data_IF_481044248655
#
_entry.id   IF_481044248655
#
_cell.length_a   1.000
_cell.length_b   1.000
_cell.length_c   1.000
_cell.angle_alpha   90.00
_cell.angle_beta   90.00
_cell.angle_gamma   90.00
#
_symmetry.space_group_name_H-M   'P 1'
#
loop_
_entity.id
_entity.type
_entity.pdbx_description
1 polymer ?
#
# COMPACT_ATOMS: atom_id res chain seq x y z
N UNK A 1 -51.83 40.26 40.92
CA UNK A 1 -52.93 39.13 41.15
C UNK A 1 -52.02 38.09 40.31
N UNK A 2 -51.63 37.21 40.67
CA UNK A 2 -51.05 35.62 39.88
C UNK A 2 -50.08 35.64 39.49
N UNK A 3 -49.04 35.23 39.44
CA UNK A 3 -48.42 34.01 40.11
C UNK A 3 -48.78 33.18 38.99
N UNK A 4 -47.26 32.79 38.25
CA UNK A 4 -46.61 31.34 38.06
C UNK A 4 -45.89 31.18 37.62
N UNK A 5 -44.77 30.97 38.02
CA UNK A 5 -44.13 29.11 38.08
C UNK A 5 -43.96 28.43 36.94
N UNK A 6 -43.56 28.18 36.00
CA UNK A 6 -42.82 27.45 34.74
C UNK A 6 -41.57 27.21 35.52
N UNK A 7 -41.02 26.24 36.14
CA UNK A 7 -39.64 25.52 36.24
C UNK A 7 -39.70 24.54 35.27
N UNK A 8 -38.34 24.78 34.04
CA UNK A 8 -36.97 23.87 34.78
C UNK A 8 -37.01 22.79 33.70
N UNK A 9 -36.85 22.43 32.38
CA UNK A 9 -35.71 21.44 32.25
C UNK A 9 -34.83 21.60 31.19
N UNK A 10 -33.50 22.39 32.24
CA UNK A 10 -32.43 22.32 31.42
C UNK A 10 -31.97 20.93 30.93
N UNK A 11 -31.86 20.51 29.68
CA UNK A 11 -31.41 19.51 29.62
C UNK A 11 -30.14 19.61 28.99
N UNK A 12 -28.79 19.65 29.89
CA UNK A 12 -27.58 19.51 29.70
C UNK A 12 -27.08 18.53 28.65
N UNK A 13 -27.54 19.12 27.16
CA UNK A 13 -26.66 18.54 26.56
C UNK A 13 -25.41 18.96 25.84
N UNK A 14 -24.55 17.58 27.16
CA UNK A 14 -23.41 17.26 27.22
C UNK A 14 -22.60 17.63 25.19
N UNK A 15 -21.59 18.36 25.20
CA UNK A 15 -21.26 18.31 23.90
C UNK A 15 -20.54 16.66 23.22
N UNK A 16 -20.83 16.47 22.63
CA UNK A 16 -20.48 15.42 21.83
C UNK A 16 -18.86 15.81 21.60
N UNK A 17 -18.08 15.07 22.04
CA UNK A 17 -16.72 14.94 22.29
C UNK A 17 -16.45 14.99 20.52
N UNK A 18 -16.39 15.97 19.31
CA UNK A 18 -15.99 15.86 18.32
C UNK A 18 -14.28 15.99 18.69
N UNK A 19 -14.01 14.34 18.57
CA UNK A 19 -12.42 14.53 18.46
C UNK A 19 -11.63 15.00 17.33
N UNK A 20 -10.72 15.84 17.77
CA UNK A 20 -10.57 16.86 16.47
C UNK A 20 -10.08 15.43 15.53
N UNK A 21 -10.40 15.51 14.12
CA UNK A 21 -9.47 14.79 12.87
C UNK A 21 -8.02 14.90 13.13
N UNK A 22 -7.35 16.21 13.83
CA UNK A 22 -5.99 16.07 14.23
C UNK A 22 -5.40 15.03 15.07
N UNK A 23 -6.58 14.84 16.02
CA UNK A 23 -5.90 14.02 17.11
C UNK A 23 -5.85 12.32 16.95
N UNK A 24 -7.18 12.02 15.69
CA UNK A 24 -7.24 10.51 15.22
C UNK A 24 -6.06 10.56 14.36
N UNK A 25 -5.35 11.29 13.45
CA UNK A 25 -4.22 11.45 13.02
C UNK A 25 -2.84 11.31 13.67
N UNK A 26 -2.64 12.01 14.70
CA UNK A 26 -1.90 11.45 15.98
C UNK A 26 -1.68 10.12 16.17
N UNK A 27 -2.50 9.92 16.67
CA UNK A 27 -2.41 8.62 16.97
C UNK A 27 -1.60 7.41 15.85
N UNK A 28 -1.56 7.57 14.53
CA UNK A 28 -1.70 6.58 13.57
C UNK A 28 -0.29 6.58 12.79
N UNK A 29 0.52 7.87 13.34
CA UNK A 29 1.43 8.27 12.71
C UNK A 29 2.61 7.50 13.10
N UNK A 30 3.04 6.69 14.44
CA UNK A 30 4.07 6.53 15.16
C UNK A 30 3.85 5.53 15.71
N UNK A 31 3.15 4.06 15.93
CA UNK A 31 3.20 2.93 16.58
C UNK A 31 4.35 1.92 15.12
N UNK A 32 5.90 1.75 15.57
CA UNK A 32 6.63 0.94 15.15
C UNK A 32 6.36 -0.42 15.82
N UNK A 33 5.11 -0.90 15.73
CA UNK A 33 4.72 -1.82 15.91
C UNK A 33 3.55 -2.62 15.37
N UNK A 34 4.04 -4.04 14.78
CA UNK A 34 3.47 -3.93 13.29
C UNK A 34 1.91 -3.93 13.79
N UNK A 35 1.28 -3.65 13.22
CA UNK A 35 -0.17 -3.86 13.11
C UNK A 35 -1.07 -4.55 11.58
N UNK A 36 -1.85 -5.71 12.89
CA UNK A 36 -2.63 -5.96 11.75
C UNK A 36 -4.25 -5.53 11.59
N UNK A 37 -4.53 -5.63 10.14
CA UNK A 37 -5.85 -4.78 9.58
C UNK A 37 -6.05 -5.91 9.31
N UNK A 38 -7.71 -5.94 9.91
CA UNK A 38 -8.63 -6.97 9.44
C UNK A 38 -10.02 -6.50 9.01
N UNK A 39 -10.52 -6.92 7.91
CA UNK A 39 -12.29 -6.23 7.05
C UNK A 39 -12.57 -7.78 7.76
N UNK A 40 -13.77 -7.46 8.77
CA UNK A 40 -14.68 -8.73 8.99
C UNK A 40 -16.69 -8.05 8.67
N UNK A 41 -17.07 -8.36 7.77
CA UNK A 41 -18.45 -8.38 7.80
C UNK A 41 -18.39 -6.85 7.36
N UNK A 42 -17.64 -6.06 7.02
CA UNK A 42 -17.51 -4.45 6.44
C UNK A 42 -17.02 -3.98 7.92
N UNK A 43 -16.94 -4.32 8.97
CA UNK A 43 -15.64 -3.47 10.12
C UNK A 43 -14.61 -3.61 10.07
N UNK A 44 -13.99 -2.64 9.74
CA UNK A 44 -12.43 -2.46 10.14
C UNK A 44 -11.69 -3.01 11.42
N UNK A 45 -10.73 -3.74 11.82
CA UNK A 45 -10.61 -4.15 13.21
C UNK A 45 -8.78 -3.88 13.06
N UNK A 46 -8.33 -3.45 14.19
CA UNK A 46 -6.80 -3.26 14.82
C UNK A 46 -6.45 -4.36 15.57
N UNK A 47 -5.21 -4.85 15.23
CA UNK A 47 -4.61 -5.82 16.56
C UNK A 47 -3.24 -5.49 16.20
N UNK A 48 -2.71 -5.54 17.37
CA UNK A 48 -1.43 -5.37 17.63
C UNK A 48 -0.47 -6.58 16.90
N UNK A 49 0.49 -6.56 16.34
CA UNK A 49 1.31 -7.74 15.85
C UNK A 49 1.75 -9.06 17.45
N UNK A 50 1.14 -9.68 17.18
CA UNK A 50 1.59 -10.88 18.66
C UNK A 50 0.00 -10.50 19.38
N UNK A 51 -1.04 -10.24 19.15
CA UNK A 51 -2.15 -10.25 19.93
C UNK A 51 -2.29 -11.39 20.12
N UNK A 52 -2.89 -12.41 21.53
CA UNK A 52 -3.42 -13.61 21.69
C UNK A 52 -4.50 -13.37 20.84
N UNK A 53 -5.34 -12.70 20.71
CA UNK A 53 -7.03 -12.52 20.42
C UNK A 53 -7.04 -12.28 18.95
N UNK A 54 -6.34 -12.46 18.21
CA UNK A 54 -6.49 -12.13 16.81
C UNK A 54 -6.63 -13.89 16.11
N UNK A 55 -8.28 -13.28 15.38
CA UNK A 55 -8.54 -14.63 15.45
C UNK A 55 -7.96 -15.82 14.49
N UNK A 56 -8.22 -17.04 14.98
CA UNK A 56 -7.96 -18.22 14.09
C UNK A 56 -7.72 -18.37 12.89
N UNK A 57 -8.88 -17.57 12.67
CA UNK A 57 -8.99 -17.43 10.87
C UNK A 57 -7.77 -16.55 10.05
N UNK A 58 -6.94 -16.25 10.62
CA UNK A 58 -5.59 -15.41 10.17
C UNK A 58 -4.59 -16.56 10.07
N UNK A 59 -4.65 -17.55 10.87
CA UNK A 59 -3.31 -18.48 10.70
C UNK A 59 -3.79 -19.69 10.10
N UNK A 60 -4.98 -19.46 9.10
CA UNK A 60 -5.23 -20.04 7.47
C UNK A 60 -5.30 -19.35 6.30
N UNK A 61 -4.56 -18.61 5.83
CA UNK A 61 -4.13 -17.93 4.53
C UNK A 61 -4.33 -19.10 3.83
N UNK A 62 -4.85 -18.71 2.86
CA UNK A 62 -4.84 -19.55 1.00
C UNK A 62 -3.06 -18.95 0.45
N UNK A 63 -2.85 -18.00 0.61
CA UNK A 63 -1.69 -17.73 0.10
C UNK A 63 -1.16 -16.26 0.77
N UNK A 64 0.46 -15.82 0.54
CA UNK A 64 1.06 -14.83 0.97
C UNK A 64 1.41 -13.84 -0.43
N UNK A 65 1.28 -12.69 -0.67
CA UNK A 65 2.22 -12.19 -1.11
C UNK A 65 2.74 -10.93 -0.45
N UNK A 66 4.19 -10.22 -0.90
CA UNK A 66 4.41 -9.04 -0.33
C UNK A 66 4.18 -8.23 -1.42
N UNK A 67 4.55 -6.91 -0.61
CA UNK A 67 4.40 -5.55 -1.16
C UNK A 67 5.86 -4.87 -0.63
N UNK A 68 6.63 -4.25 -1.79
CA UNK A 68 8.21 -3.05 -1.48
C UNK A 68 7.07 -1.89 -2.46
N UNK A 69 7.96 -0.77 -1.75
CA UNK A 69 7.13 0.52 -3.06
C UNK A 69 8.54 1.09 -2.87
N UNK A 70 8.97 2.14 -3.92
CA UNK A 70 9.85 3.65 -3.88
C UNK A 70 11.31 3.14 -3.73
N UNK A 71 11.78 1.80 -3.86
CA UNK A 71 13.17 1.84 -4.05
C UNK A 71 14.24 3.17 -4.58
N UNK A 72 14.19 4.11 -5.27
CA UNK A 72 14.81 5.07 -5.79
C UNK A 72 16.00 4.93 -5.94
N UNK A 73 16.44 3.29 -6.42
CA UNK A 73 17.46 3.21 -6.96
C UNK A 73 18.47 4.03 -7.86
N UNK A 74 19.59 4.65 -7.50
CA UNK A 74 20.40 5.79 -8.32
C UNK A 74 20.01 7.23 -6.79
N UNK A 75 19.33 7.15 -6.32
CA UNK A 75 19.44 7.98 -4.96
C UNK A 75 20.31 7.87 -3.88
N UNK A 76 20.89 9.28 -3.55
CA UNK A 76 22.54 8.89 -2.98
C UNK A 76 22.69 10.85 -2.27
N UNK A 77 21.46 10.89 -2.02
CA UNK A 77 21.13 11.91 -0.63
C UNK A 77 21.53 11.70 0.77
N UNK A 78 21.77 12.57 1.57
CA UNK A 78 21.71 12.90 3.37
C UNK A 78 20.90 11.69 3.69
N UNK A 79 19.49 11.74 3.41
CA UNK A 79 18.37 10.74 3.77
C UNK A 79 18.69 9.44 3.40
N UNK A 80 19.42 8.93 2.83
CA UNK A 80 19.89 7.95 2.43
C UNK A 80 20.98 7.38 1.51
N UNK A 81 22.06 7.76 1.85
CA UNK A 81 22.98 7.42 0.92
C UNK A 81 23.42 6.43 0.08
N UNK A 82 22.69 4.91 0.56
CA UNK A 82 22.98 3.80 -0.03
C UNK A 82 21.04 2.99 -0.03
N UNK A 83 20.67 3.21 -1.04
CA UNK A 83 19.52 2.59 -1.32
C UNK A 83 19.40 1.45 -1.70
N UNK A 84 20.82 1.13 -2.19
CA UNK A 84 20.77 -0.17 -2.71
C UNK A 84 20.82 -1.36 -1.70
N UNK A 85 21.37 -1.10 -0.75
CA UNK A 85 21.99 -1.83 0.67
C UNK A 85 20.62 -1.57 1.24
N UNK A 86 19.40 -0.88 1.62
CA UNK A 86 18.64 -0.74 1.81
C UNK A 86 17.48 -2.28 1.38
N UNK A 87 17.19 -1.51 0.15
CA UNK A 87 16.63 -2.83 -0.66
C UNK A 87 16.88 -3.72 -0.72
N UNK A 88 18.32 -4.34 -0.50
CA UNK A 88 18.73 -5.37 0.05
C UNK A 88 18.59 -6.19 0.94
N UNK A 89 18.32 -5.29 1.95
CA UNK A 89 17.54 -5.77 3.24
C UNK A 89 15.94 -5.84 3.20
N UNK A 90 15.24 -5.10 2.86
CA UNK A 90 13.96 -5.42 2.22
C UNK A 90 13.41 -6.42 1.70
N UNK A 91 14.30 -6.95 0.50
CA UNK A 91 14.84 -8.32 -0.16
C UNK A 91 14.65 -9.53 1.03
N UNK A 92 15.39 -9.31 1.57
CA UNK A 92 16.24 -10.55 2.24
C UNK A 92 15.01 -10.66 3.93
N UNK A 93 14.03 -9.29 3.76
CA UNK A 93 12.91 -10.14 4.66
C UNK A 93 11.79 -10.25 3.51
N UNK A 94 11.70 -10.14 2.28
CA UNK A 94 10.66 -10.50 1.59
C UNK A 94 10.93 -12.41 1.19
N UNK A 95 12.32 -12.98 1.22
CA UNK A 95 12.80 -13.94 1.33
C UNK A 95 12.07 -14.57 2.63
N UNK A 96 12.45 -14.46 3.61
CA UNK A 96 12.04 -14.55 4.95
C UNK A 96 10.05 -14.70 5.29
N UNK A 97 9.66 -14.02 4.85
CA UNK A 97 7.97 -13.72 4.30
C UNK A 97 7.76 -15.32 3.46
N UNK A 98 8.18 -15.63 2.62
CA UNK A 98 8.25 -16.39 1.32
C UNK A 98 6.89 -16.52 0.92
N UNK A 99 6.67 -15.55 -0.23
CA UNK A 99 5.58 -14.86 -0.56
C UNK A 99 5.61 -15.61 -2.12
N UNK A 100 4.43 -15.91 -2.76
CA UNK A 100 3.96 -16.35 -3.97
C UNK A 100 4.17 -15.57 -4.52
N UNK A 101 4.14 -14.26 -4.70
CA UNK A 101 4.97 -12.73 -5.71
C UNK A 101 5.16 -12.18 -4.59
N UNK A 102 6.12 -10.96 -5.40
CA UNK A 102 6.30 -9.70 -4.90
C UNK A 102 5.42 -8.57 -5.92
N UNK A 103 5.12 -7.55 -4.97
CA UNK A 103 4.19 -6.30 -6.14
C UNK A 103 5.40 -4.95 -5.75
N UNK A 104 5.54 -4.65 -6.56
CA UNK A 104 6.52 -3.14 -6.63
C UNK A 104 5.65 -2.34 -6.95
N UNK A 105 5.35 -1.14 -6.12
CA UNK A 105 4.13 -0.21 -6.54
C UNK A 105 5.16 0.83 -6.61
N UNK A 106 5.60 1.19 -7.39
CA UNK A 106 6.53 2.09 -8.41
C UNK A 106 7.43 3.07 -7.77
N UNK A 107 8.48 3.83 -8.22
CA UNK A 107 9.52 4.73 -8.08
C UNK A 107 10.67 3.45 -7.75
N UNK A 108 10.66 2.63 -8.99
CA UNK A 108 11.95 1.66 -8.41
C UNK A 108 13.13 2.32 -8.92
N UNK A 109 13.39 3.58 -9.77
CA UNK A 109 14.14 4.14 -10.22
C UNK A 109 14.15 5.56 -9.67
N UNK A 110 14.98 6.25 -9.46
CA UNK A 110 15.26 7.66 -8.86
C UNK A 110 15.22 8.92 -10.23
N UNK A 111 15.64 8.61 -11.55
CA UNK A 111 15.68 9.13 -12.67
C UNK A 111 15.93 8.72 -13.72
N UNK A 112 15.13 7.67 -13.76
CA UNK A 112 14.60 6.72 -15.22
C UNK A 112 15.87 6.48 -15.89
N UNK A 113 16.93 5.85 -15.72
CA UNK A 113 18.25 5.48 -15.80
C UNK A 113 18.28 4.19 -16.35
N UNK A 114 18.66 3.84 -17.40
CA UNK A 114 18.94 2.68 -17.96
C UNK A 114 19.35 1.90 -16.95
N UNK A 115 20.88 2.52 -16.23
CA UNK A 115 21.65 1.66 -15.26
C UNK A 115 20.76 1.64 -13.55
N UNK A 116 20.10 2.60 -13.40
CA UNK A 116 18.84 2.65 -12.38
C UNK A 116 18.38 1.38 -12.64
N UNK A 117 17.29 0.96 -13.72
CA UNK A 117 16.62 -0.06 -13.60
C UNK A 117 17.68 -0.94 -14.22
N UNK A 118 18.48 -1.35 -14.77
CA UNK A 118 19.56 -2.35 -14.63
C UNK A 118 20.01 -3.15 -13.09
N UNK A 119 20.20 -2.07 -12.02
CA UNK A 119 20.69 -2.74 -10.57
C UNK A 119 19.35 -2.76 -10.07
N UNK A 120 18.03 -2.49 -10.49
CA UNK A 120 17.04 -2.38 -9.50
C UNK A 120 16.47 -4.11 -10.06
N UNK A 121 16.45 -3.99 -11.11
CA UNK A 121 15.92 -5.73 -11.99
C UNK A 121 17.00 -6.60 -11.06
N UNK A 122 18.56 -6.14 -11.48
CA UNK A 122 19.41 -7.32 -10.67
C UNK A 122 19.41 -7.65 -9.48
N UNK A 123 18.84 -6.71 -8.48
CA UNK A 123 18.40 -7.10 -6.95
C UNK A 123 17.40 -7.68 -6.91
N UNK A 124 16.44 -7.20 -7.60
CA UNK A 124 14.81 -7.60 -7.08
C UNK A 124 14.50 -9.03 -7.93
N UNK A 125 15.11 -9.46 -8.88
CA UNK A 125 15.13 -10.46 -9.43
C UNK A 125 16.30 -11.78 -8.66
N UNK A 126 17.44 -11.07 -8.05
CA UNK A 126 17.71 -12.58 -6.95
C UNK A 126 16.87 -13.25 -6.16
N UNK A 127 15.58 -12.74 -5.87
CA UNK A 127 14.91 -13.20 -4.64
C UNK A 127 14.22 -14.51 -5.79
N UNK A 128 14.03 -13.81 -6.93
CA UNK A 128 13.95 -15.30 -7.76
C UNK A 128 12.07 -15.58 -8.02
N UNK A 129 11.42 -14.59 -7.44
CA UNK A 129 10.13 -14.31 -7.49
C UNK A 129 9.25 -13.78 -8.12
N UNK A 130 8.41 -14.28 -8.83
CA UNK A 130 7.41 -13.66 -9.95
C UNK A 130 7.10 -11.79 -9.41
N UNK A 131 7.59 -10.70 -10.34
CA UNK A 131 7.26 -9.77 -9.81
C UNK A 131 6.39 -8.73 -10.42
N UNK A 132 5.45 -8.34 -10.04
CA UNK A 132 4.40 -7.40 -10.80
C UNK A 132 4.86 -6.03 -10.16
N UNK A 133 4.73 -4.97 -11.63
CA UNK A 133 5.18 -3.59 -11.28
C UNK A 133 3.98 -2.67 -11.72
N UNK A 134 3.65 -1.68 -11.23
CA UNK A 134 3.81 -0.38 -11.80
C UNK A 134 4.53 1.12 -11.70
N UNK A 135 4.49 1.52 -12.94
CA UNK A 135 5.71 2.82 -12.73
C UNK A 135 5.35 3.83 -11.62
N UNK A 136 6.52 4.49 -11.11
CA UNK A 136 5.89 5.84 -10.08
C UNK A 136 6.23 7.02 -11.04
N UNK A 137 6.16 8.15 -10.83
CA UNK A 137 6.68 9.57 -11.56
C UNK A 137 7.64 9.44 -11.80
N UNK A 138 9.20 9.24 -10.84
CA UNK A 138 10.40 8.82 -11.10
C UNK A 138 10.89 7.88 -11.88
N UNK A 139 9.96 6.79 -12.69
CA UNK A 139 10.41 6.19 -13.34
C UNK A 139 10.07 6.44 -14.90
N UNK A 140 8.90 7.31 -14.64
CA UNK A 140 8.45 8.11 -15.97
C UNK A 140 9.11 9.45 -16.52
N UNK A 141 10.73 9.77 -15.82
CA UNK A 141 10.87 11.35 -15.87
C UNK A 141 11.19 11.45 -17.71
N UNK A 142 11.99 10.83 -18.64
CA UNK A 142 12.37 10.67 -19.56
C UNK A 142 11.59 10.49 -20.48
N UNK A 143 11.63 11.24 -21.31
CA UNK A 143 10.21 11.17 -22.78
C UNK A 143 10.03 9.46 -23.16
N UNK A 144 11.00 8.54 -22.90
CA UNK A 144 10.23 7.66 -22.94
C UNK A 144 9.95 6.61 -21.91
N UNK A 145 8.52 6.37 -21.35
CA UNK A 145 7.93 5.30 -20.21
C UNK A 145 8.50 3.88 -20.72
N UNK A 146 8.75 3.39 -21.92
CA UNK A 146 8.85 2.69 -22.92
C UNK A 146 10.27 2.03 -22.56
N UNK A 147 10.76 2.47 -21.45
CA UNK A 147 12.13 1.72 -21.10
C UNK A 147 11.52 0.91 -19.32
N UNK A 148 10.53 1.79 -18.46
CA UNK A 148 10.17 1.09 -17.57
C UNK A 148 9.53 -0.24 -18.17
N UNK A 149 8.49 0.06 -19.00
CA UNK A 149 7.53 -1.35 -19.23
C UNK A 149 8.65 -2.08 -20.23
N UNK A 150 9.48 -2.42 -20.92
CA UNK A 150 10.07 -2.54 -21.53
C UNK A 150 10.75 -3.52 -20.63
N UNK A 151 11.46 -3.38 -18.76
CA UNK A 151 11.96 -3.84 -18.53
C UNK A 151 11.30 -4.13 -17.19
N UNK A 152 10.02 -4.00 -16.82
CA UNK A 152 9.63 -5.00 -15.82
C UNK A 152 7.91 -4.91 -15.97
N UNK A 153 7.72 -4.40 -17.17
CA UNK A 153 6.22 -4.88 -17.26
C UNK A 153 6.05 -5.41 -19.18
N UNK A 154 6.83 -5.78 -19.57
CA UNK A 154 7.14 -6.13 -21.32
C UNK A 154 5.37 -6.53 -21.52
N UNK A 155 4.68 -7.36 -21.18
CA UNK A 155 3.32 -8.02 -21.43
C UNK A 155 2.37 -7.11 -21.38
N UNK A 156 2.51 -5.70 -20.81
CA UNK A 156 1.35 -5.05 -20.14
C UNK A 156 2.40 -3.74 -21.20
N UNK A 157 2.45 -3.03 -22.65
CA UNK A 157 3.22 -1.61 -23.18
C UNK A 157 2.36 -0.52 -23.08
N UNK A 158 1.38 -1.04 -22.73
CA UNK A 158 0.26 0.21 -22.32
C UNK A 158 0.00 0.62 -21.02
N UNK A 159 0.60 0.12 -20.09
CA UNK A 159 0.95 0.20 -18.74
C UNK A 159 0.64 -0.34 -17.66
N UNK A 160 -1.20 -0.93 -17.74
CA UNK A 160 -1.74 -1.29 -17.22
C UNK A 160 -2.59 -2.93 -17.42
N UNK A 161 -2.73 -3.55 -16.50
CA UNK A 161 -2.67 -4.82 -16.48
C UNK A 161 -3.40 -5.97 -15.66
N UNK A 162 -4.41 -6.56 -15.53
CA UNK A 162 -5.04 -7.48 -14.62
C UNK A 162 -4.76 -8.84 -14.75
N UNK A 163 -4.70 -9.64 -13.63
CA UNK A 163 -4.60 -11.17 -13.38
C UNK A 163 -4.74 -11.50 -12.39
N UNK A 164 -5.83 -13.09 -12.19
CA UNK A 164 -6.25 -13.93 -11.55
C UNK A 164 -5.11 -14.80 -10.70
N UNK A 165 -4.99 -14.91 -9.17
CA UNK A 165 -4.33 -15.65 -8.64
C UNK A 165 -5.06 -15.96 -7.46
N UNK A 166 -5.29 -17.77 -7.46
CA UNK A 166 -6.27 -18.28 -6.63
C UNK A 166 -7.40 -17.61 -6.01
N UNK A 167 -7.90 -17.31 -6.89
CA UNK A 167 -9.51 -16.72 -6.91
C UNK A 167 -9.43 -15.52 -6.19
N UNK A 168 -8.53 -14.67 -6.38
CA UNK A 168 -8.88 -12.91 -6.32
C UNK A 168 -8.30 -12.69 -7.73
N UNK A 169 -8.48 -11.22 -7.82
CA UNK A 169 -8.26 -10.67 -9.53
C UNK A 169 -7.80 -8.96 -8.43
N UNK A 170 -6.19 -9.19 -9.85
CA UNK A 170 -5.35 -8.39 -9.32
C UNK A 170 -5.49 -7.43 -10.53
N UNK A 171 -5.53 -6.42 -9.75
CA UNK A 171 -6.15 -5.29 -11.26
C UNK A 171 -4.09 -4.07 -10.85
N UNK A 172 -3.33 -3.81 -11.69
CA UNK A 172 -2.48 -2.63 -11.61
C UNK A 172 -2.90 -1.94 -12.59
N UNK A 173 -3.01 -0.53 -12.08
CA UNK A 173 -3.16 0.80 -12.63
C UNK A 173 -1.90 1.89 -12.53
N UNK A 174 -1.91 2.28 -13.75
CA UNK A 174 -0.79 3.50 -13.58
C UNK A 174 -0.88 4.60 -14.03
N UNK A 175 -0.79 5.65 -12.98
CA UNK A 175 -1.23 6.85 -13.00
C UNK A 175 -0.43 7.95 -12.97
N UNK A 176 0.82 8.08 -13.37
CA UNK A 176 1.87 8.66 -13.67
C UNK A 176 2.35 8.86 -15.05
N UNK A 177 1.86 8.65 -16.13
CA UNK A 177 1.99 8.51 -17.33
C UNK A 177 1.76 9.79 -17.58
N UNK A 178 1.08 10.87 -17.04
CA UNK A 178 0.98 12.22 -18.11
C UNK A 178 1.20 12.95 -16.60
N UNK A 179 1.69 12.88 -15.72
CA UNK A 179 2.60 13.00 -14.05
C UNK A 179 2.86 14.64 -14.78
N UNK A 180 2.75 15.98 -13.85
CA UNK A 180 3.12 16.82 -13.88
C UNK A 180 3.99 16.76 -12.43
N UNK A 181 5.55 17.70 -12.44
CA UNK A 181 5.86 17.24 -11.19
C UNK A 181 5.35 18.36 -10.04
N UNK A 182 4.91 17.97 -9.22
CA UNK A 182 3.78 18.32 -7.95
C UNK A 182 2.37 18.11 -8.40
N UNK A 183 1.98 17.79 -9.13
CA UNK A 183 0.96 17.29 -9.61
C UNK A 183 0.12 16.03 -9.07
N UNK A 184 -1.14 16.06 -9.22
CA UNK A 184 -2.27 14.86 -8.81
C UNK A 184 -1.87 13.65 -9.91
N UNK A 185 -2.24 12.24 -9.39
CA UNK A 185 -2.13 11.37 -10.44
C UNK A 185 -3.17 11.61 -11.61
N UNK A 186 -3.54 10.77 -12.29
CA UNK A 186 -4.30 10.71 -13.40
C UNK A 186 -4.35 9.38 -14.06
N UNK A 187 -5.40 8.65 -14.40
CA UNK A 187 -5.47 7.12 -14.77
C UNK A 187 -5.69 7.32 -16.19
N UNK A 188 -6.91 8.77 -16.79
CA UNK A 188 -7.32 8.94 -17.96
C UNK A 188 -8.77 7.91 -18.65
N UNK A 189 -8.99 8.50 -19.52
CA UNK A 189 -10.29 7.96 -19.90
C UNK A 189 -10.14 6.66 -20.53
N UNK A 190 -9.24 5.83 -21.26
CA UNK A 190 -8.82 4.65 -21.61
C UNK A 190 -8.45 3.74 -20.81
N UNK A 191 -8.22 4.19 -19.59
CA UNK A 191 -7.68 2.95 -18.61
C UNK A 191 -8.84 3.03 -17.74
N UNK A 192 -9.66 3.72 -17.60
CA UNK A 192 -10.77 3.89 -16.83
C UNK A 192 -12.12 3.07 -17.91
N UNK A 193 -11.96 2.78 -19.39
CA UNK A 193 -13.03 2.25 -20.16
C UNK A 193 -11.98 0.86 -20.10
N UNK A 194 -10.59 0.42 -20.30
CA UNK A 194 -10.19 -0.33 -19.80
C UNK A 194 -10.80 -1.21 -18.31
N UNK A 195 -10.86 -0.77 -17.44
CA UNK A 195 -10.96 -1.12 -15.79
C UNK A 195 -12.48 -1.81 -15.98
N UNK A 196 -13.53 -0.95 -16.62
CA UNK A 196 -14.51 -0.89 -16.57
C UNK A 196 -15.11 -2.15 -17.54
N UNK A 197 -14.18 -2.23 -18.75
CA UNK A 197 -14.07 -3.77 -19.28
C UNK A 197 -14.08 -5.04 -18.37
N UNK A 198 -12.75 -4.79 -17.54
CA UNK A 198 -12.02 -6.10 -17.27
C UNK A 198 -12.99 -6.53 -15.88
N UNK A 199 -13.65 -5.62 -15.31
CA UNK A 199 -14.45 -6.22 -14.47
C UNK A 199 -15.73 -6.58 -14.75
N UNK A 200 -16.38 -6.14 -16.14
CA UNK A 200 -17.76 -6.75 -16.60
C UNK A 200 -18.22 -7.82 -15.72
N UNK A 201 -17.74 -8.73 -16.06
CA UNK A 201 -17.39 -10.42 -15.81
C UNK A 201 -17.12 -10.78 -14.59
N UNK A 202 -16.72 -10.07 -13.92
CA UNK A 202 -16.30 -10.31 -12.51
C UNK A 202 -17.45 -10.57 -11.54
N UNK A 203 -17.68 -11.48 -10.92
CA UNK A 203 -18.76 -12.19 -9.93
C UNK A 203 -18.44 -10.53 -8.75
N UNK A 204 -19.68 -10.00 -8.13
CA UNK A 204 -19.56 -8.85 -6.91
C UNK A 204 -18.92 -9.97 -5.64
N UNK A 205 -18.85 -10.69 -5.34
CA UNK A 205 -17.97 -11.68 -4.67
C UNK A 205 -16.38 -11.77 -4.68
N UNK A 206 -16.21 -11.53 -6.12
CA UNK A 206 -14.76 -11.85 -6.01
C UNK A 206 -14.00 -10.73 -5.58
N UNK A 207 -12.75 -11.13 -4.20
CA UNK A 207 -12.09 -10.25 -3.98
C UNK A 207 -11.34 -9.68 -4.83
N UNK A 208 -10.84 -8.11 -4.65
CA UNK A 208 -10.43 -7.31 -5.81
C UNK A 208 -9.10 -6.59 -5.16
N UNK A 209 -8.09 -7.00 -5.75
CA UNK A 209 -6.71 -6.08 -5.08
C UNK A 209 -5.80 -5.40 -5.92
N UNK A 210 -6.36 -3.41 -5.85
CA UNK A 210 -5.57 -2.51 -6.85
C UNK A 210 -4.22 -2.49 -6.47
N UNK A 211 -3.45 -2.28 -7.29
CA UNK A 211 -2.34 -1.52 -7.07
C UNK A 211 -2.08 -0.64 -7.87
N UNK A 212 -1.68 0.30 -7.27
CA UNK A 212 -0.78 1.61 -8.35
C UNK A 212 0.09 2.58 -7.51
N UNK A 213 0.46 3.63 -7.95
CA UNK A 213 1.80 4.19 -7.13
C UNK A 213 0.90 5.50 -6.35
N UNK A 214 0.59 5.97 -7.02
CA UNK A 214 0.01 7.47 -6.32
C UNK A 214 -1.43 7.28 -5.72
N UNK A 215 -1.69 7.33 -4.67
CA UNK A 215 -2.97 7.56 -3.72
C UNK A 215 -4.45 7.47 -4.68
N UNK A 216 -5.09 6.69 -5.30
CA UNK A 216 -6.39 6.51 -5.65
C UNK A 216 -7.50 7.62 -4.85
N UNK A 217 -7.25 7.97 -3.47
CA UNK A 217 -7.73 8.52 -2.89
C UNK A 217 -7.36 10.16 -2.34
N UNK A 218 -7.71 11.73 -1.87
CA UNK A 218 -7.16 12.45 -1.84
C UNK A 218 -6.36 11.99 -0.02
N UNK A 219 -5.28 11.71 0.04
CA UNK A 219 -4.42 11.83 1.12
C UNK A 219 -4.07 13.13 1.59
N UNK A 220 -3.20 14.03 0.98
CA UNK A 220 -3.27 15.27 0.91
C UNK A 220 -2.55 15.83 -0.41
N UNK A 221 -3.83 15.96 -1.24
CA UNK A 221 -3.71 16.87 -2.59
C UNK A 221 -2.72 18.09 -2.77
N UNK A 222 -2.70 19.26 -1.99
CA UNK A 222 -1.39 19.92 -1.91
C UNK A 222 0.07 19.31 -2.47
N UNK A 223 0.30 18.31 -1.52
CA UNK A 223 1.63 17.98 -1.79
C UNK A 223 1.25 16.80 -3.03
N UNK A 224 0.61 16.24 -3.70
CA UNK A 224 0.15 15.48 -5.36
C UNK A 224 0.14 14.04 -4.47
N UNK A 225 -0.49 14.48 -3.29
CA UNK A 225 -0.90 12.73 -2.77
C UNK A 225 -2.57 12.39 -2.82
N UNK A 226 -2.90 12.48 -4.33
CA UNK A 226 -4.10 12.04 -4.74
C UNK A 226 -4.15 11.81 -6.36
N UNK A 227 -5.06 11.02 -6.78
CA UNK A 227 -5.26 10.48 -8.31
C UNK A 227 -6.62 11.78 -8.52
N UNK A 228 -6.52 12.40 -9.15
CA UNK A 228 -7.77 13.54 -9.65
C UNK A 228 -9.06 12.80 -10.36
N UNK A 229 -9.23 12.05 -10.91
CA UNK A 229 -9.84 10.79 -11.54
C UNK A 229 -10.26 9.40 -10.64
N UNK A 230 -9.03 9.11 -9.52
CA UNK A 230 -9.11 7.89 -8.60
C UNK A 230 -11.27 7.84 -8.07
N UNK A 231 -11.42 8.97 -8.34
CA UNK A 231 -13.03 8.31 -7.69
C UNK A 231 -13.82 7.88 -8.85
N UNK A 232 -13.78 8.18 -9.99
CA UNK A 232 -14.50 7.09 -11.15
C UNK A 232 -13.46 5.67 -10.91
N UNK A 233 -12.39 5.57 -10.79
CA UNK A 233 -12.29 3.80 -10.84
C UNK A 233 -12.89 3.22 -9.01
N UNK A 234 -13.01 4.01 -8.11
CA UNK A 234 -13.00 3.75 -7.00
C UNK A 234 -14.78 3.30 -7.60
N UNK A 235 -15.33 4.18 -8.51
CA UNK A 235 -17.12 4.15 -8.50
C UNK A 235 -17.47 2.81 -9.11
N UNK A 236 -16.35 2.14 -10.12
CA UNK A 236 -16.14 1.29 -10.49
C UNK A 236 -16.29 -0.22 -9.58
N UNK A 237 -15.41 0.25 -8.59
CA UNK A 237 -14.59 -0.90 -7.76
C UNK A 237 -15.86 -1.62 -6.87
N UNK A 238 -16.41 -0.37 -6.27
CA UNK A 238 -17.63 -0.15 -4.88
C UNK A 238 -18.70 -1.26 -4.91
N UNK A 239 -18.95 -2.20 -6.03
CA UNK A 239 -20.00 -2.85 -6.49
C UNK A 239 -19.49 -4.67 -5.45
N UNK A 240 -17.54 -4.48 -5.18
CA UNK A 240 -17.30 -5.78 -4.98
C UNK A 240 -17.23 -5.62 -3.65
N UNK A 241 -17.55 -7.18 -3.11
CA UNK A 241 -17.73 -7.25 -1.58
C UNK A 241 -16.29 -6.89 -1.20
N UNK A 242 -15.34 -6.91 -0.97
CA UNK A 242 -13.85 -6.95 -0.71
C UNK A 242 -13.10 -6.41 -1.56
N UNK A 243 -12.68 -5.03 -1.73
CA UNK A 243 -11.23 -4.39 -2.16
C UNK A 243 -10.59 -3.92 -1.64
N UNK A 244 -8.94 -3.67 -1.50
CA UNK A 244 -8.21 -3.12 -1.21
C UNK A 244 -7.04 -2.96 -2.02
N UNK A 245 -6.77 -1.61 -2.11
CA UNK A 245 -6.21 -0.55 -2.80
C UNK A 245 -4.89 -0.59 -2.28
N UNK A 246 -3.92 -0.95 -3.15
CA UNK A 246 -2.25 -1.08 -2.14
C UNK A 246 -1.35 0.52 -3.09
N UNK A 247 -0.72 0.96 -2.73
CA UNK A 247 -0.02 2.31 -3.16
C UNK A 247 1.76 2.49 -2.47
N UNK A 248 2.54 3.29 -2.91
CA UNK A 248 3.44 3.93 -2.80
C UNK A 248 3.51 5.15 -2.70
N UNK A 249 4.11 5.92 -3.16
CA UNK A 249 4.55 7.37 -3.57
C UNK A 249 4.67 8.13 -1.59
N UNK A 250 4.01 8.04 -1.09
CA UNK A 250 3.75 9.04 0.03
C UNK A 250 5.00 8.41 1.39
N UNK A 251 5.90 7.15 0.94
CA UNK A 251 6.61 6.73 1.82
C UNK A 251 6.49 6.29 3.31
N UNK A 252 5.05 6.35 3.77
CA UNK A 252 4.42 6.15 4.99
C UNK A 252 3.50 5.34 5.28
N UNK A 253 3.31 4.50 5.91
CA UNK A 253 1.95 3.08 6.60
C UNK A 253 0.91 4.80 6.55
N UNK A 254 0.16 4.21 5.73
CA UNK A 254 -1.50 5.14 5.80
C UNK A 254 -2.53 4.46 5.53
N UNK A 255 -3.29 4.42 6.40
CA UNK A 255 -4.82 3.50 5.94
C UNK A 255 -5.64 4.30 6.20
N UNK A 256 -7.03 3.71 5.07
CA UNK A 256 -8.10 4.48 5.00
C UNK A 256 -8.94 3.38 5.28
N UNK A 257 -10.39 3.08 5.55
CA UNK A 257 -11.66 2.21 5.03
C UNK A 257 -12.81 2.64 4.70
N UNK A 258 -13.30 2.43 3.51
CA UNK A 258 -14.59 3.07 3.12
C UNK A 258 -15.27 2.29 2.73
N UNK A 259 -16.36 1.71 3.38
CA UNK A 259 -17.36 0.89 3.15
C UNK A 259 -16.79 -0.67 3.24
N UNK A 260 -16.37 -1.20 2.07
CA UNK A 260 -15.58 -2.54 1.52
C UNK A 260 -14.52 -2.07 0.93
N UNK A 261 -13.94 -1.10 0.84
CA UNK A 261 -12.72 -0.66 -0.09
C UNK A 261 -11.59 -0.68 1.31
N UNK A 262 -10.65 -0.79 1.47
CA UNK A 262 -9.51 -0.43 2.36
C UNK A 262 -8.56 0.05 1.43
N UNK A 263 -7.54 1.01 1.81
CA UNK A 263 -6.85 1.84 1.26
C UNK A 263 -5.81 1.83 2.25
N UNK A 264 -4.24 1.38 1.63
CA UNK A 264 -2.92 1.07 2.16
C UNK A 264 -2.00 1.95 1.50
N UNK A 265 -0.78 2.23 1.48
CA UNK A 265 0.35 2.95 1.63
C UNK A 265 1.45 2.04 2.04
N UNK A 266 2.23 2.13 1.24
CA UNK A 266 3.52 1.14 1.68
C UNK A 266 4.90 2.17 2.17
N UNK A 267 5.78 1.30 3.07
CA UNK A 267 6.77 2.47 3.84
C UNK A 267 7.85 2.29 2.35
N UNK A 268 8.47 3.12 2.18
CA UNK A 268 9.18 3.11 1.11
C UNK A 268 10.60 1.74 1.63
N UNK A 269 11.45 1.53 0.31
CA UNK A 269 12.73 0.86 0.91
C UNK A 269 13.69 2.09 0.61
N UNK A 270 13.31 3.10 0.28
CA UNK A 270 14.58 4.27 0.21
C UNK A 270 14.67 4.99 1.44
N UNK A 271 13.81 5.74 1.53
CA UNK A 271 13.65 7.11 2.63
C UNK A 271 12.38 7.52 2.95
N UNK A 272 12.36 8.02 4.83
CA UNK A 272 10.84 8.53 4.50
C UNK A 272 10.57 9.74 4.24
N UNK A 273 9.45 10.10 3.94
CA UNK A 273 8.45 11.69 3.86
C UNK A 273 8.57 12.33 5.15
N UNK A 274 8.15 13.30 5.00
CA UNK A 274 7.31 13.71 6.38
C UNK A 274 5.89 13.48 6.30
N UNK A 275 5.41 13.89 7.45
CA UNK A 275 3.84 13.49 7.69
C UNK A 275 2.96 14.87 7.39
N UNK A 276 1.96 14.41 6.45
CA UNK A 276 1.16 15.26 6.20
C UNK A 276 1.32 16.63 6.44
N UNK A 277 1.22 17.85 6.03
CA UNK A 277 1.16 19.01 6.56
C UNK A 277 2.61 19.44 7.38
N UNK A 278 3.50 18.71 7.45
CA UNK A 278 4.68 18.88 8.85
C UNK A 278 5.88 19.38 8.27
N UNK A 279 6.08 19.68 6.92
CA UNK A 279 7.18 20.69 6.41
C UNK A 279 6.71 21.23 4.85
N UNK A 280 7.26 21.97 4.71
CA UNK A 280 7.00 22.99 3.52
C UNK A 280 6.70 22.03 2.41
N UNK A 281 6.81 20.80 1.77
CA UNK A 281 6.44 20.02 0.84
C UNK A 281 6.88 18.83 1.04
N UNK A 282 6.45 17.50 0.36
CA UNK A 282 6.67 16.27 0.08
C UNK A 282 8.41 15.98 -0.30
N UNK A 283 9.09 15.23 0.09
CA UNK A 283 10.44 14.71 0.05
C UNK A 283 11.22 13.92 0.90
N UNK A 284 12.62 13.82 0.91
CA UNK A 284 13.61 12.45 1.43
C UNK A 284 13.16 13.80 3.19
N UNK A 285 12.70 12.68 4.02
CA UNK A 285 13.42 13.07 5.22
C UNK A 285 14.52 12.46 5.99
N UNK A 286 15.53 13.88 6.23
CA UNK A 286 16.97 13.22 6.71
C UNK A 286 16.31 12.62 7.99
N UNK A 287 16.78 11.16 8.54
CA UNK A 287 16.47 10.63 9.85
C UNK A 287 18.15 10.41 10.53
N UNK A 288 18.20 10.64 11.87
CA UNK A 288 19.65 9.98 12.41
C UNK A 288 19.87 8.54 11.70
N UNK A 289 21.02 8.14 11.30
CA UNK A 289 21.65 6.73 10.68
C UNK A 289 21.14 5.52 11.62
N UNK A 290 20.86 5.28 12.54
CA UNK A 290 20.42 4.14 13.20
C UNK A 290 18.69 4.23 13.50
N UNK A 291 18.12 5.38 12.95
CA UNK A 291 16.52 5.17 13.02
C UNK A 291 16.64 5.58 11.46
N UNK A 292 16.92 5.22 10.60
CA UNK A 292 16.43 5.47 9.72
C UNK A 292 15.99 3.79 8.98
N UNK A 293 16.56 2.90 9.36
CA UNK A 293 15.76 1.39 9.04
C UNK A 293 14.17 0.94 9.86
N UNK A 294 14.42 1.73 10.82
CA UNK A 294 12.67 2.06 11.50
C UNK A 294 11.85 2.45 10.77
N UNK A 295 12.36 3.46 9.96
CA UNK A 295 11.32 4.22 9.02
C UNK A 295 10.94 3.53 7.94
N UNK A 296 11.89 2.24 7.32
CA UNK A 296 11.30 2.00 6.02
C UNK A 296 11.11 0.48 5.83
N UNK A 297 10.57 0.07 5.01
CA UNK A 297 9.99 -1.47 5.25
C UNK A 297 9.51 -1.80 4.15
N UNK A 298 8.54 -3.43 4.45
CA UNK A 298 8.11 -4.42 3.35
C UNK A 298 6.61 -4.46 4.10
N UNK A 299 5.80 -4.76 3.19
CA UNK A 299 4.39 -5.24 3.88
C UNK A 299 4.11 -6.86 3.22
N UNK A 300 3.66 -7.74 4.18
CA UNK A 300 2.77 -8.91 4.00
C UNK A 300 1.93 -8.80 3.56
N UNK A 301 1.26 -9.44 2.91
CA UNK A 301 -0.34 -9.43 2.71
C UNK A 301 -0.62 -11.22 2.51
N UNK A 302 -1.61 -11.46 3.87
CA UNK A 302 -1.94 -12.97 4.09
C UNK A 302 -3.61 -12.64 3.25
N UNK A 303 -3.78 -13.89 2.88
CA UNK A 303 -5.19 -13.60 1.78
C UNK A 303 -5.76 -14.64 2.36
N UNK A 304 -7.04 -14.72 2.82
CA UNK A 304 -8.32 -15.80 2.93
C UNK A 304 -9.04 -16.09 2.04
N UNK A 305 -8.73 -16.09 0.35
CA UNK A 305 -10.11 -15.91 -0.72
C UNK A 305 -11.03 -16.32 -0.74
N UNK A 306 -11.44 -17.51 0.32
CA UNK A 306 -12.86 -18.16 0.40
C UNK A 306 -13.69 -17.16 1.28
N UNK A 307 -13.03 -16.62 2.23
CA UNK A 307 -13.81 -15.26 3.17
C UNK A 307 -13.79 -14.00 2.75
N UNK A 308 -13.20 -13.44 1.46
CA UNK A 308 -12.51 -12.31 1.07
C UNK A 308 -12.05 -11.71 2.10
N UNK A 309 -11.01 -12.22 2.80
CA UNK A 309 -10.33 -11.49 4.11
C UNK A 309 -8.73 -11.47 3.59
N UNK A 310 -8.43 -10.21 3.54
CA UNK A 310 -7.00 -10.04 3.65
C UNK A 310 -6.50 -9.26 5.05
N UNK A 311 -5.54 -9.49 4.87
CA UNK A 311 -4.54 -8.80 6.62
C UNK A 311 -3.69 -8.39 5.79
N UNK A 312 -2.86 -7.21 6.44
CA UNK A 312 -1.95 -6.56 5.64
C UNK A 312 -0.76 -6.49 7.18
N UNK A 313 0.21 -7.01 7.25
CA UNK A 313 1.58 -6.78 7.97
C UNK A 313 2.53 -5.87 7.42
N UNK A 314 2.84 -4.34 7.89
CA UNK A 314 4.15 -4.13 8.19
C UNK A 314 5.29 -4.07 8.78
N UNK A 315 6.25 -4.23 8.34
CA UNK A 315 7.29 -4.81 8.58
C UNK A 315 8.51 -4.00 8.52
N UNK A 316 9.09 -3.28 9.71
CA UNK A 316 10.55 -2.53 9.20
C UNK A 316 11.53 -2.80 9.19
N UNK A 317 12.73 -2.38 8.46
CA UNK A 317 13.82 -3.15 8.22
C UNK A 317 14.82 -3.29 9.79
N UNK A 318 14.65 -2.55 10.47
CA UNK A 318 15.22 -2.57 11.89
C UNK A 318 14.84 -3.78 12.73
N UNK A 319 14.02 -4.93 12.23
CA UNK A 319 13.71 -5.99 13.06
C UNK A 319 13.67 -6.84 12.33
N UNK A 320 13.84 -8.11 13.17
CA UNK A 320 13.78 -9.76 11.61
C UNK A 320 12.03 -9.57 11.97
N UNK A 321 11.90 -10.06 10.41
CA UNK A 321 10.55 -10.59 10.21
C UNK A 321 10.53 -11.78 11.46
N UNK A 322 9.15 -12.08 11.90
CA UNK A 322 8.79 -13.22 13.17
C UNK A 322 7.93 -13.73 12.05
N UNK A 323 8.51 -14.84 11.53
CA UNK A 323 7.33 -16.06 10.69
C UNK A 323 6.29 -16.44 11.32
N UNK A 324 5.23 -16.32 12.49
CA UNK A 324 4.33 -17.16 13.17
C UNK A 324 4.31 -18.63 12.49
N UNK A 325 5.45 -19.73 12.88
CA UNK A 325 5.23 -20.65 12.16
C UNK A 325 3.89 -21.44 12.29
N UNK A 326 2.63 -21.11 11.40
CA UNK A 326 1.63 -21.47 11.75
C UNK A 326 0.85 -21.72 10.35
N UNK A 327 2.23 -21.91 8.73
CA UNK A 327 1.93 -22.00 7.73
C UNK A 327 1.67 -23.50 7.66
N UNK A 328 0.92 -24.00 6.94
CA UNK A 328 0.10 -25.25 6.34
C UNK A 328 1.16 -25.82 5.44
N UNK A 329 2.44 -25.61 5.17
CA UNK A 329 3.44 -26.40 5.30
C UNK A 329 4.12 -27.37 5.66
N UNK A 330 3.88 -27.49 6.70
CA UNK A 330 4.22 -28.41 8.24
C UNK A 330 3.93 -29.56 8.49
N UNK A 331 1.98 -29.60 7.95
CA UNK A 331 1.78 -30.56 8.08
C UNK A 331 1.62 -31.68 6.83
N UNK A 332 2.13 -31.10 5.86
CA UNK A 332 2.07 -31.94 4.50
C UNK A 332 3.45 -32.92 4.38
N UNK A 333 4.44 -32.70 5.30
CA UNK A 333 5.15 -33.34 5.33
C UNK A 333 6.18 -34.19 6.90
N UNK A 334 4.64 -34.28 7.28
CA UNK A 334 4.69 -35.04 8.85
C UNK A 334 4.44 -36.12 8.51
N UNK A 335 3.38 -37.49 7.59
CA UNK A 335 2.71 -37.69 7.69
C UNK A 335 3.43 -39.20 6.83
N UNK A 336 4.35 -39.79 7.42
CA UNK A 336 4.50 -41.04 7.50
C UNK A 336 4.66 -42.19 9.08
#
# INVERSE_FOLDING_TARGET
MVSDDDTIFDKQRQPAMAMARREALRCLAWSGVGVVWMMRGGVPRVFAAGDPTLPAQIKRSDFVFAQISDSHIGFNKEANPDPGGTLQAALDQVRTIRPAFLLHTGDVSHLSKPEEFDTAAQLIGSTRLETHYVPGEHDVLNDDPNLFFKRFSPQAPQGWYSFDYRGVHFIALTNVLNFKAGGLGHLGVEQLRWLDDDLRDKSTSTPIVVFTHIPLWNVYADWGWATDDGEQALALLRRFGSVTILNGHIHQVIQKVEGNVVFHSAMSTAYPQPAPGKAAGPGPLKLPAEQLRSALGVSDISVAARKAALTIRDHTLDRPVTVTTDSFFDSIFAGD
#
